data_IF_036414893203
#
_entry.id   IF_036414893203
#
_cell.length_a   1.000
_cell.length_b   1.000
_cell.length_c   1.000
_cell.angle_alpha   90.00
_cell.angle_beta   90.00
_cell.angle_gamma   90.00
#
_symmetry.space_group_name_H-M   'P 1'
#
loop_
_entity.id
_entity.type
_entity.pdbx_description
1 polymer ?
#
# COMPACT_ATOMS: atom_id res chain seq x y z
N UNK A 1 -26.81 -16.69 -10.75
CA UNK A 1 -27.54 -16.98 -11.98
C UNK A 1 -26.77 -16.69 -13.25
N UNK A 2 -26.74 -18.18 -14.04
CA UNK A 2 -25.58 -18.55 -15.31
C UNK A 2 -25.72 -16.91 -16.06
N UNK A 3 -23.99 -16.50 -16.47
CA UNK A 3 -24.32 -15.16 -17.42
C UNK A 3 -24.95 -15.32 -18.79
N UNK A 4 -26.15 -15.36 -18.63
CA UNK A 4 -27.23 -15.77 -19.61
C UNK A 4 -27.36 -15.19 -20.93
N UNK A 5 -26.18 -14.32 -21.04
CA UNK A 5 -25.61 -13.37 -22.16
C UNK A 5 -24.48 -13.91 -23.16
N UNK A 6 -23.36 -14.77 -22.59
CA UNK A 6 -22.40 -14.90 -22.98
C UNK A 6 -22.16 -16.03 -24.19
N UNK A 7 -22.07 -15.74 -25.02
CA UNK A 7 -21.83 -17.05 -26.24
C UNK A 7 -20.24 -17.29 -26.57
N UNK A 8 -19.79 -17.50 -25.78
CA UNK A 8 -18.38 -18.21 -25.73
C UNK A 8 -17.38 -18.11 -24.37
N UNK A 9 -16.65 -18.38 -24.45
CA UNK A 9 -15.83 -17.85 -23.05
C UNK A 9 -15.23 -16.30 -23.05
N UNK A 10 -14.94 -16.26 -21.73
CA UNK A 10 -14.52 -14.90 -21.00
C UNK A 10 -12.74 -14.76 -21.28
N UNK A 11 -12.32 -13.90 -22.42
CA UNK A 11 -10.85 -13.65 -22.11
C UNK A 11 -10.40 -12.42 -21.42
N UNK A 12 -9.27 -12.72 -20.34
CA UNK A 12 -8.50 -11.59 -20.05
C UNK A 12 -7.09 -12.05 -20.57
N UNK A 13 -7.25 -10.38 -20.91
CA UNK A 13 -5.63 -10.01 -21.48
C UNK A 13 -5.10 -8.65 -20.41
N UNK A 14 -4.01 -8.96 -20.27
CA UNK A 14 -2.72 -7.82 -19.52
C UNK A 14 -2.22 -7.21 -20.43
N UNK A 15 -1.88 -6.11 -20.63
CA UNK A 15 -1.35 -5.29 -21.77
C UNK A 15 0.00 -5.32 -21.78
N UNK A 16 0.60 -5.23 -20.42
CA UNK A 16 1.91 -5.08 -20.26
C UNK A 16 2.83 -6.33 -19.67
N UNK A 17 1.60 -6.66 -18.38
CA UNK A 17 1.60 -8.07 -17.51
C UNK A 17 3.23 -8.16 -16.92
N UNK A 18 3.78 -6.96 -16.56
CA UNK A 18 5.31 -7.09 -16.33
C UNK A 18 5.34 -7.47 -14.65
N UNK A 19 4.25 -6.52 -14.23
CA UNK A 19 3.72 -6.33 -12.66
C UNK A 19 2.19 -7.04 -11.93
N UNK A 20 1.61 -6.92 -13.21
CA UNK A 20 0.48 -8.05 -12.85
C UNK A 20 0.44 -9.19 -13.24
N UNK A 21 -0.15 -10.54 -12.51
CA UNK A 21 -0.17 -11.59 -13.66
C UNK A 21 -1.57 -12.09 -13.04
N UNK A 22 -2.36 -12.50 -14.26
CA UNK A 22 -3.33 -13.57 -14.30
C UNK A 22 -3.25 -15.09 -13.72
N UNK A 23 -3.65 -15.33 -12.38
CA UNK A 23 -3.15 -16.88 -11.88
C UNK A 23 -3.78 -18.10 -12.75
N UNK A 24 -5.00 -17.77 -13.12
CA UNK A 24 -5.39 -19.20 -14.12
C UNK A 24 -6.02 -18.80 -15.51
N UNK A 25 -4.42 -18.22 -16.26
CA UNK A 25 -4.36 -18.42 -17.62
C UNK A 25 -5.21 -17.35 -18.28
N UNK A 26 -6.09 -16.63 -17.79
CA UNK A 26 -7.24 -15.53 -18.46
C UNK A 26 -8.07 -16.42 -18.93
N UNK A 27 -8.18 -17.55 -18.59
CA UNK A 27 -9.87 -17.73 -19.89
C UNK A 27 -10.79 -18.32 -18.58
N UNK A 28 -11.97 -17.52 -18.45
CA UNK A 28 -13.50 -18.11 -17.87
C UNK A 28 -14.36 -18.80 -18.60
N UNK A 29 -14.33 -20.16 -18.58
CA UNK A 29 -15.21 -21.03 -19.08
C UNK A 29 -16.59 -20.41 -19.67
N UNK A 30 -17.11 -20.37 -20.24
CA UNK A 30 -18.78 -20.29 -20.58
C UNK A 30 -19.50 -20.73 -19.48
N UNK A 31 -19.50 -22.03 -19.19
CA UNK A 31 -20.14 -23.20 -18.45
C UNK A 31 -19.61 -22.77 -17.46
N UNK A 32 -18.80 -21.64 -16.58
CA UNK A 32 -18.61 -21.81 -15.05
C UNK A 32 -18.75 -20.24 -14.65
N UNK A 33 -18.87 -19.24 -15.90
CA UNK A 33 -19.31 -17.86 -15.97
C UNK A 33 -20.93 -17.63 -15.29
N UNK A 34 -20.50 -16.84 -14.12
CA UNK A 34 -21.46 -16.46 -12.95
C UNK A 34 -21.55 -15.20 -13.03
N UNK A 35 -22.39 -14.47 -12.98
CA UNK A 35 -22.49 -13.10 -12.23
C UNK A 35 -21.90 -13.17 -10.78
N UNK A 36 -21.13 -11.97 -10.62
CA UNK A 36 -20.14 -11.85 -9.78
C UNK A 36 -19.21 -12.66 -9.50
N UNK A 37 -18.89 -13.51 -10.66
CA UNK A 37 -17.69 -14.00 -10.60
C UNK A 37 -16.21 -12.83 -9.89
N UNK A 38 -15.49 -13.44 -9.19
CA UNK A 38 -14.68 -12.74 -8.60
C UNK A 38 -13.58 -12.91 -9.62
N UNK A 39 -12.64 -11.65 -10.08
CA UNK A 39 -11.22 -11.64 -10.79
C UNK A 39 -10.23 -11.58 -10.02
N UNK A 40 -9.73 -12.84 -9.45
CA UNK A 40 -8.09 -12.47 -8.86
C UNK A 40 -6.88 -11.96 -10.05
N UNK A 41 -6.48 -11.44 -9.21
CA UNK A 41 -5.23 -10.21 -9.81
C UNK A 41 -3.83 -10.53 -8.75
N UNK A 42 -2.71 -11.06 -9.28
CA UNK A 42 -1.64 -11.05 -8.63
C UNK A 42 -0.87 -9.66 -8.76
N UNK A 43 -0.26 -8.68 -7.88
CA UNK A 43 0.62 -7.74 -8.25
C UNK A 43 1.97 -8.45 -7.93
N UNK A 44 2.54 -8.06 -8.59
CA UNK A 44 4.56 -8.75 -8.32
C UNK A 44 5.20 -7.22 -8.33
N UNK A 45 5.10 -7.01 -6.76
CA UNK A 45 6.09 -5.67 -6.82
C UNK A 45 7.50 -5.44 -7.24
N UNK A 46 7.51 -5.05 -8.09
CA UNK A 46 9.20 -4.36 -8.68
C UNK A 46 10.20 -3.78 -7.71
N UNK A 47 11.42 -4.03 -7.66
CA UNK A 47 12.09 -3.74 -6.39
C UNK A 47 12.42 -2.17 -6.64
N UNK A 48 11.83 -1.49 -7.67
CA UNK A 48 12.18 0.22 -7.45
C UNK A 48 10.33 0.40 -7.00
N UNK A 49 10.81 1.78 -6.55
CA UNK A 49 9.93 2.58 -5.35
C UNK A 49 8.81 2.97 -6.74
N UNK A 50 7.37 2.98 -6.71
CA UNK A 50 6.60 3.63 -7.66
C UNK A 50 5.16 3.26 -7.55
N UNK A 51 4.38 3.91 -8.70
CA UNK A 51 2.92 3.47 -8.93
C UNK A 51 3.30 3.05 -10.35
N UNK A 52 2.57 1.68 -10.32
CA UNK A 52 2.58 0.72 -11.58
C UNK A 52 1.52 0.55 -12.10
N UNK A 53 0.35 0.53 -13.29
CA UNK A 53 -0.01 0.69 -14.21
C UNK A 53 -0.14 -0.48 -14.68
N UNK A 54 -1.25 -1.18 -15.59
CA UNK A 54 -1.37 -1.82 -16.21
C UNK A 54 -2.68 -1.75 -16.83
N UNK A 55 -3.40 -2.43 -17.90
CA UNK A 55 -4.59 -2.80 -18.56
C UNK A 55 -5.12 -3.99 -18.84
N UNK A 56 -6.46 -3.80 -18.18
CA UNK A 56 -6.79 -5.63 -18.03
C UNK A 56 -7.96 -5.15 -19.20
N UNK A 57 -7.92 -6.24 -20.06
CA UNK A 57 -9.17 -6.15 -21.29
C UNK A 57 -9.51 -7.78 -20.99
N UNK A 58 -11.50 -7.59 -21.03
CA UNK A 58 -12.22 -8.42 -20.72
C UNK A 58 -12.98 -8.09 -21.81
N UNK A 59 -12.66 -9.59 -22.69
CA UNK A 59 -13.39 -9.92 -23.90
C UNK A 59 -13.89 -11.13 -23.68
N UNK A 60 -15.26 -11.07 -24.25
CA UNK A 60 -16.12 -12.49 -25.05
C UNK A 60 -16.73 -12.28 -26.25
N UNK A 61 -17.18 -13.39 -26.83
CA UNK A 61 -17.46 -13.60 -28.27
C UNK A 61 -19.15 -12.86 -28.16
N UNK A 62 -19.28 -11.41 -29.30
CA UNK A 62 -20.46 -10.97 -29.35
C UNK A 62 -20.75 -9.95 -28.66
N UNK A 63 -19.69 -9.66 -27.50
CA UNK A 63 -19.63 -8.47 -26.78
C UNK A 63 -18.40 -7.07 -26.96
N UNK A 64 -18.94 -5.93 -26.58
CA UNK A 64 -17.71 -5.14 -26.62
C UNK A 64 -16.90 -5.39 -25.54
N UNK A 65 -15.48 -5.38 -25.78
CA UNK A 65 -14.65 -5.15 -24.94
C UNK A 65 -14.74 -4.25 -23.64
N UNK A 66 -14.11 -4.57 -22.19
CA UNK A 66 -14.19 -3.68 -21.67
C UNK A 66 -12.55 -3.84 -21.08
N UNK A 67 -12.26 -2.56 -20.56
CA UNK A 67 -10.84 -2.08 -20.38
C UNK A 67 -10.89 -1.50 -18.71
N UNK A 68 -10.15 -2.12 -18.03
CA UNK A 68 -10.03 -1.97 -16.76
C UNK A 68 -8.66 -1.38 -16.41
N UNK A 69 -8.46 -0.32 -15.88
CA UNK A 69 -7.03 0.43 -15.64
C UNK A 69 -6.62 -0.51 -14.12
N UNK A 70 -5.79 -0.85 -14.05
CA UNK A 70 -5.21 -1.67 -12.85
C UNK A 70 -3.85 -0.90 -12.38
N UNK A 71 -3.82 -0.59 -11.07
CA UNK A 71 -2.83 0.59 -10.46
C UNK A 71 -2.34 0.00 -9.15
N UNK A 72 -1.04 -0.61 -8.69
CA UNK A 72 -0.58 -1.00 -7.24
C UNK A 72 0.34 0.25 -7.33
N UNK A 73 1.15 0.17 -6.42
CA UNK A 73 1.98 0.91 -5.30
C UNK A 73 3.38 0.09 -4.94
N UNK A 74 4.66 0.01 -5.35
CA UNK A 74 5.62 -0.94 -5.05
C UNK A 74 6.14 0.31 -3.51
N UNK A 75 5.90 0.06 -2.50
CA UNK A 75 6.78 0.35 -1.93
C UNK A 75 8.09 -1.08 -1.05
N UNK A 76 9.26 -0.20 -1.65
CA UNK A 76 9.81 -1.26 -0.66
C UNK A 76 11.02 -0.54 0.38
N UNK A 77 10.49 0.60 0.79
CA UNK A 77 10.73 1.38 2.12
C UNK A 77 9.94 0.28 2.76
N UNK A 78 10.71 0.11 4.34
CA UNK A 78 9.14 0.14 5.56
C UNK A 78 8.60 1.30 5.62
N UNK A 79 7.55 1.20 4.64
CA UNK A 79 6.99 2.92 4.28
C UNK A 79 5.75 2.38 5.67
N UNK A 80 5.52 2.39 6.57
CA UNK A 80 4.60 2.60 7.50
C UNK A 80 3.87 4.13 7.32
N UNK A 81 3.01 3.77 6.13
CA UNK A 81 2.41 5.00 5.54
C UNK A 81 1.07 3.69 6.81
N UNK A 82 0.09 4.61 8.06
CA UNK A 82 0.08 6.53 7.94
C UNK A 82 0.05 6.92 9.46
N UNK A 83 -0.10 8.08 9.97
CA UNK A 83 -0.10 8.87 11.07
C UNK A 83 -1.37 9.59 10.75
N UNK A 84 -2.15 9.24 9.19
CA UNK A 84 -3.29 9.90 8.99
C UNK A 84 -2.94 11.10 7.46
N UNK A 85 -1.25 11.62 7.47
CA UNK A 85 -1.42 12.36 6.04
C UNK A 85 0.37 12.37 5.99
N UNK A 86 1.17 11.82 6.55
CA UNK A 86 2.53 11.79 6.62
C UNK A 86 3.37 10.72 6.45
N UNK A 87 4.59 11.38 6.00
CA UNK A 87 5.46 9.93 6.01
C UNK A 87 6.84 9.70 7.46
N UNK A 88 7.02 8.64 7.37
CA UNK A 88 8.06 7.84 7.88
C UNK A 88 9.19 7.36 7.49
N UNK A 89 10.93 8.16 8.15
CA UNK A 89 11.86 7.39 7.02
C UNK A 89 12.36 7.54 8.31
N UNK A 90 13.28 5.65 7.51
CA UNK A 90 14.87 5.65 9.14
C UNK A 90 15.94 5.98 8.08
N UNK A 91 16.60 6.61 8.57
CA UNK A 91 18.15 6.13 7.77
C UNK A 91 19.12 6.05 9.07
N UNK A 92 20.01 4.67 8.85
CA UNK A 92 20.42 4.27 9.75
C UNK A 92 19.96 4.78 11.46
N UNK A 93 19.97 5.66 12.43
CA UNK A 93 19.62 5.65 13.55
C UNK A 93 18.87 6.71 13.89
N UNK A 94 18.41 7.45 12.30
CA UNK A 94 17.24 8.41 12.23
C UNK A 94 15.81 8.50 11.76
N UNK A 95 15.56 8.64 13.17
CA UNK A 95 13.98 8.17 12.37
C UNK A 95 13.36 10.03 11.79
N UNK A 96 13.08 10.15 11.07
CA UNK A 96 12.50 11.33 10.26
C UNK A 96 10.96 11.56 10.18
N UNK A 97 10.33 12.03 10.76
CA UNK A 97 9.04 12.27 10.67
C UNK A 97 8.50 13.43 9.65
N UNK A 98 7.86 13.47 8.50
CA UNK A 98 7.51 14.34 7.26
C UNK A 98 5.84 14.42 7.41
N UNK A 99 5.60 15.70 7.21
CA UNK A 99 3.87 16.04 6.75
C UNK A 99 3.12 15.95 8.37
N UNK A 100 4.14 16.41 9.51
CA UNK A 100 3.00 16.36 10.59
C UNK A 100 3.33 18.02 11.51
N UNK A 101 3.67 18.85 10.81
CA UNK A 101 4.46 20.69 11.18
C UNK A 101 3.24 20.83 12.37
N UNK A 102 3.76 21.31 13.61
CA UNK A 102 2.88 21.76 14.65
C UNK A 102 2.16 20.51 15.71
N UNK A 103 2.62 19.38 15.22
CA UNK A 103 1.80 18.24 15.90
C UNK A 103 2.85 18.13 16.87
N UNK A 104 2.59 17.23 18.20
CA UNK A 104 3.60 16.66 19.53
C UNK A 104 3.82 15.14 19.25
N UNK A 105 5.40 14.72 18.76
CA UNK A 105 5.87 13.53 18.47
C UNK A 105 6.37 13.38 20.30
N UNK A 106 5.94 11.87 20.65
CA UNK A 106 6.79 11.38 21.70
C UNK A 106 7.57 9.49 21.31
N UNK A 107 8.55 9.42 21.87
CA UNK A 107 9.25 8.19 21.24
C UNK A 107 9.45 7.45 22.63
N UNK A 108 9.14 6.20 22.46
CA UNK A 108 9.29 4.86 23.39
C UNK A 108 9.88 4.10 23.00
N UNK A 109 11.15 3.37 24.40
CA UNK A 109 11.16 1.95 23.87
C UNK A 109 10.35 1.37 24.02
N UNK A 110 10.96 -0.08 24.12
CA UNK A 110 9.92 -1.52 24.15
C UNK A 110 9.75 -1.76 25.60
N UNK A 111 10.83 -1.04 26.86
CA UNK A 111 10.18 -1.22 28.19
C UNK A 111 9.23 -0.33 28.52
N UNK A 112 8.83 0.69 27.53
CA UNK A 112 7.99 2.15 27.59
C UNK A 112 8.94 3.26 28.19
N UNK A 113 9.95 3.31 28.34
CA UNK A 113 10.50 4.59 28.84
C UNK A 113 11.23 5.24 27.66
N UNK A 114 10.53 6.39 27.74
CA UNK A 114 10.36 7.70 27.03
C UNK A 114 11.63 7.99 26.63
N UNK A 115 12.14 8.70 25.69
CA UNK A 115 13.45 8.70 25.25
C UNK A 115 13.36 10.42 24.18
N UNK A 116 12.46 10.25 23.63
CA UNK A 116 12.08 12.37 23.14
C UNK A 116 10.21 12.02 23.33
N UNK A 117 10.16 13.51 23.75
CA UNK A 117 9.00 14.18 23.48
C UNK A 117 9.01 15.38 22.60
N UNK A 118 8.60 15.78 22.27
CA UNK A 118 8.60 17.21 21.34
C UNK A 118 7.44 17.77 21.08
N UNK A 119 6.91 18.51 21.34
CA UNK A 119 5.82 19.65 20.85
C UNK A 119 6.13 20.38 19.61
N UNK A 120 4.74 20.71 18.79
CA UNK A 120 4.70 21.93 17.45
C UNK A 120 6.53 21.36 17.06
N UNK A 121 6.47 20.05 16.50
CA UNK A 121 7.42 19.26 15.37
C UNK A 121 7.73 20.36 14.12
N UNK A 122 8.43 20.63 13.71
CA UNK A 122 8.89 20.96 12.30
C UNK A 122 8.12 19.84 11.44
N UNK A 123 8.02 20.14 9.71
CA UNK A 123 7.27 19.36 8.57
C UNK A 123 8.28 18.20 8.26
N UNK A 124 9.57 18.27 8.88
CA UNK A 124 10.71 17.15 8.47
C UNK A 124 11.70 17.18 9.68
N UNK A 125 10.89 16.72 10.98
CA UNK A 125 11.40 16.50 12.08
C UNK A 125 12.20 15.45 12.24
N UNK A 126 13.57 15.73 12.55
CA UNK A 126 14.85 14.42 12.72
C UNK A 126 14.83 14.10 14.29
N UNK A 127 14.60 12.68 14.52
CA UNK A 127 15.37 12.23 15.69
C UNK A 127 16.22 11.10 15.83
N UNK A 128 17.20 11.91 16.51
CA UNK A 128 18.64 10.56 16.55
C UNK A 128 17.90 9.52 17.38
N UNK A 129 18.05 8.32 17.46
CA UNK A 129 17.98 7.24 18.29
C UNK A 129 18.87 6.53 19.06
N UNK A 130 18.79 6.16 19.92
CA UNK A 130 20.21 5.88 20.73
C UNK A 130 21.01 4.23 20.00
N UNK A 131 20.26 3.70 19.80
CA UNK A 131 20.60 2.68 19.26
C UNK A 131 19.61 1.89 17.93
N UNK A 132 20.28 0.84 17.74
CA UNK A 132 18.84 -0.14 16.58
C UNK A 132 18.28 -0.63 17.33
N UNK A 133 16.96 -1.12 17.21
CA UNK A 133 15.92 -1.98 18.03
C UNK A 133 14.54 -1.17 17.72
N UNK A 134 13.79 -1.68 18.40
CA UNK A 134 12.15 -1.32 18.21
C UNK A 134 11.47 -0.32 19.07
N UNK A 135 11.01 1.15 18.49
CA UNK A 135 10.69 1.97 19.50
C UNK A 135 9.24 2.13 19.24
N UNK A 136 8.50 2.80 20.11
CA UNK A 136 6.90 3.47 19.81
C UNK A 136 7.04 4.62 19.37
N UNK A 137 6.42 4.95 18.13
CA UNK A 137 6.26 6.39 17.93
C UNK A 137 4.87 6.75 18.51
N UNK A 138 4.60 7.54 19.08
CA UNK A 138 2.86 8.42 19.23
C UNK A 138 3.40 9.63 18.82
N UNK A 139 1.75 10.14 18.07
CA UNK A 139 2.21 11.36 17.75
C UNK A 139 0.18 12.16 17.89
N UNK A 140 0.53 13.13 18.48
CA UNK A 140 -0.96 14.04 19.20
C UNK A 140 -0.90 15.21 18.10
N UNK A 141 -1.81 15.15 17.53
CA UNK A 141 -2.28 16.44 16.71
C UNK A 141 -3.44 17.68 17.87
N UNK A 142 -4.13 18.62 17.43
CA UNK A 142 -4.80 19.13 18.31
C UNK A 142 -6.38 18.46 18.12
N UNK A 143 -6.94 17.45 19.05
CA UNK A 143 -8.15 16.93 18.94
C UNK A 143 -8.23 16.04 18.03
N UNK A 144 -7.09 15.54 18.54
CA UNK A 144 -7.63 14.23 17.54
C UNK A 144 -7.00 12.83 18.26
N UNK A 145 -7.50 11.57 17.96
CA UNK A 145 -6.92 10.83 18.36
C UNK A 145 -5.26 10.36 17.95
N UNK A 146 -4.83 9.65 19.29
CA UNK A 146 -2.94 9.68 18.91
C UNK A 146 -2.94 8.67 18.06
N UNK A 147 -2.35 8.90 16.94
CA UNK A 147 -2.02 7.83 16.31
C UNK A 147 -0.52 7.48 16.60
N UNK A 148 -0.48 5.97 16.83
CA UNK A 148 1.06 5.13 17.20
C UNK A 148 1.13 4.23 16.46
N UNK A 149 2.16 4.21 16.40
CA UNK A 149 3.71 3.15 15.35
C UNK A 149 4.50 2.43 15.75
N UNK A 150 5.09 1.61 15.21
CA UNK A 150 6.06 0.83 15.50
C UNK A 150 6.92 1.00 14.65
N UNK A 151 8.66 1.73 15.15
CA UNK A 151 9.30 1.80 14.22
C UNK A 151 10.56 0.97 14.47
N UNK A 152 10.76 0.23 13.81
CA UNK A 152 12.59 -0.96 13.42
C UNK A 152 13.43 0.31 12.97
N UNK A 153 14.61 0.07 13.79
CA UNK A 153 15.70 0.45 13.01
C UNK A 153 16.95 -1.05 13.07
N UNK A 154 17.06 -0.86 12.24
CA UNK A 154 18.14 -2.59 12.01
C UNK A 154 19.93 -2.12 11.31
#
# INVERSE_FOLDING_TARGET
MKAANLTGDVTLTLKDSTNFVLPDGGTITQATAETGTDLNITFIAPETLGTYTDTLTISATGTTDRLVVLSATSDLGTATTNLTDGALVVTGNQLTINGHAGKKASIYNLSGATLFVQANISDNAVFTLPAKGVYLLKIEGNNSFPATTKVVIR
#
